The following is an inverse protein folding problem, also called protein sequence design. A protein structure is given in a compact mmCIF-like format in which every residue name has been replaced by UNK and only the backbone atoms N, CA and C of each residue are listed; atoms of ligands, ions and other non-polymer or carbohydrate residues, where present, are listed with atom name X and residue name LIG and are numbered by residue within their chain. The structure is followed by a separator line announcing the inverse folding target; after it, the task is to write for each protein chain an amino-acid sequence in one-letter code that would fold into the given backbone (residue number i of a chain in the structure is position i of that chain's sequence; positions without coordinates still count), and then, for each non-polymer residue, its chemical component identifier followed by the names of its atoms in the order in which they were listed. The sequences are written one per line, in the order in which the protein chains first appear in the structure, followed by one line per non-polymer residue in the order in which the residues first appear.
data_IF_147781575621
#
_entry.id   IF_147781575621
#
_cell.length_a   1.000
_cell.length_b   1.000
_cell.length_c   1.000
_cell.angle_alpha   90.00
_cell.angle_beta   90.00
_cell.angle_gamma   90.00
#
_symmetry.space_group_name_H-M   'P 1'
#
loop_
_entity.id
_entity.type
_entity.pdbx_description
1 polymer ?
#
# COMPACT_ATOMS: atom_id res chain seq x y z
N UNK A 1 31.03 -1.59 4.50
CA UNK A 1 30.79 -1.74 3.48
C UNK A 1 31.40 -1.71 2.64
N UNK A 2 32.62 -1.00 1.77
CA UNK A 2 33.34 -1.09 0.82
C UNK A 2 34.21 -1.81 1.01
N UNK A 3 35.04 -2.27 1.94
CA UNK A 3 35.44 -3.86 2.53
C UNK A 3 34.61 -5.05 1.72
N UNK A 4 33.81 -5.09 2.13
CA UNK A 4 32.80 -5.60 1.94
C UNK A 4 32.61 -6.49 0.66
N UNK A 5 32.89 -5.32 -0.27
CA UNK A 5 32.51 -5.15 -1.56
C UNK A 5 34.01 -5.85 -2.07
N UNK A 6 35.37 -5.52 -1.04
CA UNK A 6 36.06 -5.68 -2.01
C UNK A 6 36.65 -4.64 -2.70
N UNK A 7 36.07 -3.57 -2.93
CA UNK A 7 36.73 -2.25 -3.54
C UNK A 7 37.58 -1.03 -2.66
N UNK A 8 38.32 -0.70 -3.70
CA UNK A 8 39.36 0.11 -2.92
C UNK A 8 38.94 1.37 -2.78
N UNK A 9 37.71 2.24 -2.47
CA UNK A 9 37.12 3.32 -2.23
C UNK A 9 35.46 2.99 -2.48
N UNK A 10 35.07 4.45 -1.65
CA UNK A 10 33.47 4.79 -1.83
C UNK A 10 32.70 4.98 -3.31
N UNK A 11 33.80 5.54 -3.86
CA UNK A 11 33.73 6.40 -5.78
C UNK A 11 33.71 5.00 -6.76
N UNK A 12 34.40 4.19 -6.47
CA UNK A 12 34.55 3.12 -7.26
C UNK A 12 33.02 2.00 -7.14
N UNK A 13 33.28 1.60 -5.67
CA UNK A 13 31.59 1.15 -5.36
C UNK A 13 30.48 1.66 -5.97
N UNK A 14 30.21 2.75 -5.57
CA UNK A 14 29.12 3.80 -6.23
C UNK A 14 28.95 3.84 -7.64
N UNK A 15 30.29 4.07 -8.16
CA UNK A 15 30.76 3.79 -9.66
C UNK A 15 30.30 2.88 -10.44
N UNK A 16 30.27 1.16 -10.20
CA UNK A 16 30.08 0.04 -10.18
C UNK A 16 28.83 -0.17 -10.49
N UNK A 17 28.03 0.13 -8.92
CA UNK A 17 26.22 0.19 -8.29
C UNK A 17 25.78 1.31 -9.65
N UNK A 18 26.36 2.21 -10.09
CA UNK A 18 25.12 3.00 -10.78
C UNK A 18 25.32 2.12 -12.25
N UNK A 19 26.42 1.51 -12.87
CA UNK A 19 27.15 0.66 -14.05
C UNK A 19 25.78 -0.09 -14.02
N UNK A 20 25.45 -1.00 -12.83
CA UNK A 20 24.68 -2.30 -12.79
C UNK A 20 23.60 -2.06 -13.02
N UNK A 21 22.65 -0.44 -12.01
CA UNK A 21 21.59 -0.22 -12.22
C UNK A 21 21.17 0.64 -13.29
N UNK A 22 22.24 0.91 -13.78
CA UNK A 22 22.05 1.72 -15.40
C UNK A 22 21.56 0.61 -16.70
N UNK A 23 22.41 -0.72 -16.50
CA UNK A 23 22.43 -1.68 -17.27
C UNK A 23 21.05 -2.52 -16.94
N UNK A 24 20.95 -2.62 -15.53
CA UNK A 24 19.78 -3.15 -15.47
C UNK A 24 18.48 -2.55 -15.59
N UNK A 25 18.29 -1.29 -15.18
CA UNK A 25 17.52 -0.46 -15.96
C UNK A 25 17.14 -0.24 -17.49
N UNK A 26 18.35 -0.30 -18.31
CA UNK A 26 18.82 -0.10 -19.49
C UNK A 26 17.27 -1.37 -19.90
N UNK A 27 17.89 -2.75 -19.59
CA UNK A 27 17.71 -3.72 -20.12
C UNK A 27 15.82 -4.38 -20.14
N UNK A 28 15.68 -3.77 -18.51
CA UNK A 28 14.03 -3.79 -18.00
C UNK A 28 13.59 -2.74 -18.99
N UNK A 29 13.82 -1.72 -19.25
CA UNK A 29 13.18 -0.76 -20.22
C UNK A 29 12.77 -1.61 -21.32
N UNK A 30 14.19 -1.93 -22.22
CA UNK A 30 13.80 -2.61 -23.53
C UNK A 30 13.25 -3.68 -23.65
N UNK A 31 13.01 -4.96 -22.70
CA UNK A 31 12.00 -5.72 -22.26
C UNK A 31 10.88 -5.25 -22.37
N UNK A 32 10.19 -4.12 -21.68
CA UNK A 32 9.22 -3.86 -21.46
C UNK A 32 8.71 -3.32 -23.37
N UNK A 33 9.82 -2.51 -24.08
CA UNK A 33 9.56 -2.12 -25.41
C UNK A 33 9.19 -3.02 -26.09
N UNK A 34 9.66 -4.09 -26.22
CA UNK A 34 9.53 -5.59 -26.95
C UNK A 34 7.88 -6.05 -26.54
N UNK A 35 7.68 -6.09 -25.28
CA UNK A 35 6.39 -6.55 -25.13
C UNK A 35 5.32 -5.75 -25.08
N UNK A 36 4.90 -4.08 -25.31
CA UNK A 36 4.34 -3.02 -24.97
C UNK A 36 3.00 -3.20 -25.61
N UNK A 37 3.15 -3.94 -26.45
CA UNK A 37 2.22 -4.32 -27.77
C UNK A 37 1.62 -5.72 -27.53
N UNK A 38 2.16 -6.53 -27.08
CA UNK A 38 2.21 -8.28 -27.26
C UNK A 38 1.02 -8.51 -26.04
N UNK A 39 -0.27 -8.64 -27.02
CA UNK A 39 -1.35 -9.08 -26.50
C UNK A 39 -1.51 -10.96 -26.29
N UNK A 40 -2.82 -11.61 -25.87
CA UNK A 40 -3.08 -12.76 -26.32
C UNK A 40 -4.79 -12.89 -26.59
N UNK A 41 -4.76 -13.51 -27.31
CA UNK A 41 -6.23 -13.83 -27.82
C UNK A 41 -6.82 -14.72 -27.25
N UNK A 42 -7.96 -15.26 -26.91
CA UNK A 42 -8.68 -16.25 -26.30
C UNK A 42 -8.69 -17.46 -27.15
N UNK A 43 -7.92 -17.51 -28.57
CA UNK A 43 -7.84 -18.98 -28.96
C UNK A 43 -6.48 -19.12 -28.59
N UNK A 44 -5.60 -18.15 -28.32
CA UNK A 44 -3.70 -18.12 -28.05
C UNK A 44 -4.16 -18.89 -26.74
N UNK A 45 -4.48 -18.60 -25.89
CA UNK A 45 -4.94 -19.24 -24.43
C UNK A 45 -5.20 -20.67 -24.34
N UNK A 46 -6.43 -20.96 -25.43
CA UNK A 46 -6.87 -22.10 -25.02
C UNK A 46 -5.95 -23.38 -25.73
N UNK A 47 -4.95 -22.81 -26.97
CA UNK A 47 -4.22 -23.63 -27.33
C UNK A 47 -2.65 -23.73 -26.52
N UNK A 48 -2.31 -22.34 -26.01
CA UNK A 48 -1.42 -22.59 -24.58
C UNK A 48 -1.85 -23.90 -23.51
N UNK A 49 -3.11 -24.16 -23.33
CA UNK A 49 -3.57 -24.92 -22.10
C UNK A 49 -3.35 -25.71 -22.48
N UNK A 50 -4.51 -25.80 -24.02
CA UNK A 50 -4.03 -27.48 -24.79
C UNK A 50 -2.51 -28.10 -25.17
N UNK A 51 -1.75 -27.45 -24.97
CA UNK A 51 -0.32 -27.96 -25.00
C UNK A 51 -0.02 -28.20 -23.93
N UNK A 52 -0.21 -28.32 -22.72
CA UNK A 52 0.20 -28.60 -21.37
C UNK A 52 0.04 -30.30 -21.33
N UNK A 53 0.72 -31.18 -21.13
CA UNK A 53 -0.11 -32.20 -20.74
C UNK A 53 -1.13 -32.61 -19.70
N UNK A 54 -1.45 -33.43 -19.33
CA UNK A 54 -2.74 -33.31 -18.10
C UNK A 54 -1.78 -33.53 -17.04
N UNK A 55 -1.01 -33.97 -17.20
CA UNK A 55 -0.23 -34.60 -15.98
C UNK A 55 1.09 -33.58 -15.45
N UNK A 56 0.98 -32.66 -15.83
CA UNK A 56 1.78 -31.36 -16.07
C UNK A 56 1.25 -29.82 -15.88
N UNK A 57 -0.32 -29.75 -15.84
CA UNK A 57 -0.97 -29.22 -15.20
C UNK A 57 -1.24 -28.47 -13.82
N UNK A 58 -0.80 -27.03 -13.76
CA UNK A 58 -0.44 -26.84 -11.95
C UNK A 58 -1.41 -27.17 -11.09
N UNK A 59 -1.49 -27.45 -10.20
CA UNK A 59 -2.43 -27.49 -9.18
C UNK A 59 -2.20 -26.36 -8.44
N UNK A 60 -3.52 -25.91 -8.23
CA UNK A 60 -3.85 -24.88 -7.68
C UNK A 60 -4.21 -24.68 -6.41
N UNK A 61 -3.48 -24.32 -5.36
CA UNK A 61 -3.83 -24.27 -3.79
C UNK A 61 -5.32 -23.78 -3.58
N UNK A 62 -5.70 -23.80 -2.34
CA UNK A 62 -7.08 -23.43 -2.04
C UNK A 62 -7.33 -22.02 -1.28
N UNK A 63 -7.64 -21.53 -2.29
CA UNK A 63 -7.77 -19.84 -2.24
C UNK A 63 -9.32 -19.68 -1.44
N UNK A 64 -9.26 -18.40 -0.74
CA UNK A 64 -10.61 -17.64 -0.03
C UNK A 64 -10.78 -16.38 -0.73
N UNK A 65 -12.15 -16.07 -0.53
CA UNK A 65 -12.43 -14.34 -1.08
C UNK A 65 -12.66 -14.14 0.41
N UNK A 66 -12.19 -12.84 0.64
CA UNK A 66 -12.55 -12.67 1.91
C UNK A 66 -13.18 -11.09 2.03
N UNK A 67 -13.82 -10.62 2.89
CA UNK A 67 -14.39 -9.68 3.34
C UNK A 67 -13.86 -9.14 4.81
N UNK A 68 -13.55 -7.93 5.00
CA UNK A 68 -13.42 -7.39 6.52
C UNK A 68 -14.58 -6.22 6.84
N UNK A 69 -14.51 -6.13 8.51
CA UNK A 69 -15.26 -4.81 9.12
C UNK A 69 -14.09 -4.41 9.84
N UNK A 70 -13.77 -3.10 9.76
CA UNK A 70 -12.70 -2.28 10.54
C UNK A 70 -13.29 -1.26 11.64
N UNK A 71 -13.03 -1.22 12.76
CA UNK A 71 -13.21 0.27 13.60
C UNK A 71 -12.33 -0.01 14.09
N UNK A 72 -12.07 1.51 13.96
CA UNK A 72 -10.49 2.74 14.40
C UNK A 72 -11.44 3.17 15.81
N UNK A 73 -10.63 2.91 16.85
CA UNK A 73 -10.39 3.57 18.17
C UNK A 73 -10.20 5.08 17.83
N UNK A 74 -11.31 6.11 18.39
CA UNK A 74 -11.08 7.45 17.68
C UNK A 74 -10.77 8.18 19.11
N UNK A 75 -9.61 8.96 18.99
CA UNK A 75 -9.18 9.73 19.68
C UNK A 75 -10.26 10.45 20.70
N UNK A 76 -10.23 10.74 21.84
CA UNK A 76 -11.65 11.72 22.39
C UNK A 76 -10.93 13.35 22.19
N UNK A 77 -12.29 14.63 22.14
CA UNK A 77 -11.73 15.40 21.97
C UNK A 77 -10.74 16.01 22.71
N UNK A 78 -10.80 15.97 24.23
CA UNK A 78 -9.50 16.04 24.87
C UNK A 78 -8.10 15.51 24.09
N UNK A 79 -8.10 15.19 24.10
CA UNK A 79 -6.47 14.56 23.21
C UNK A 79 -6.10 15.19 21.94
N UNK A 80 -7.47 15.25 21.40
CA UNK A 80 -7.19 16.06 19.93
C UNK A 80 -6.99 17.58 20.42
N UNK A 81 -7.78 18.49 21.10
CA UNK A 81 -7.66 19.68 21.64
C UNK A 81 -6.16 19.88 22.75
N UNK A 82 -5.99 18.99 22.35
CA UNK A 82 -4.38 19.48 23.44
C UNK A 82 -3.35 19.28 22.07
N UNK A 83 -3.53 18.68 21.61
CA UNK A 83 -2.52 18.44 20.18
C UNK A 83 -3.05 19.67 19.23
N UNK A 84 -3.93 20.30 18.80
CA UNK A 84 -3.77 21.42 18.02
C UNK A 84 -3.84 22.44 19.49
N UNK A 85 -3.33 22.55 20.68
CA UNK A 85 -2.55 23.75 21.15
C UNK A 85 -1.64 23.62 21.32
N UNK A 86 -0.92 22.28 21.57
CA UNK A 86 0.42 22.65 21.34
C UNK A 86 1.51 22.68 19.83
N UNK A 87 0.78 22.32 18.79
CA UNK A 87 0.75 23.14 17.50
C UNK A 87 0.42 24.55 17.49
N UNK A 88 -0.29 25.12 18.17
CA UNK A 88 -0.32 26.37 17.83
C UNK A 88 0.95 27.11 19.04
N UNK A 89 0.89 26.46 20.41
CA UNK A 89 2.34 26.91 20.66
C UNK A 89 3.80 26.51 20.28
N UNK A 90 3.59 25.79 19.39
CA UNK A 90 5.21 25.60 18.53
C UNK A 90 5.25 26.39 17.40
N UNK A 91 4.16 27.17 16.45
CA UNK A 91 3.84 28.32 15.89
C UNK A 91 3.99 29.12 16.35
N UNK A 92 3.59 29.90 17.91
CA UNK A 92 3.79 30.92 18.49
C UNK A 92 5.33 30.51 18.94
N UNK A 93 6.18 30.16 19.32
CA UNK A 93 7.94 29.96 19.56
C UNK A 93 8.55 30.25 18.46
N UNK A 94 8.23 29.47 17.18
CA UNK A 94 8.76 30.13 16.01
C UNK A 94 8.54 31.70 15.68
N UNK A 95 7.60 31.99 15.68
CA UNK A 95 6.93 33.46 15.45
C UNK A 95 7.59 34.18 16.49
N UNK A 96 7.31 34.06 18.11
CA UNK A 96 7.94 35.02 18.94
C UNK A 96 8.95 34.99 19.23
N UNK A 97 9.66 34.10 19.40
CA UNK A 97 10.77 33.36 20.22
C UNK A 97 12.18 33.30 19.03
N UNK A 98 11.66 33.10 17.75
CA UNK A 98 12.65 32.86 16.98
C UNK A 98 13.32 31.21 16.95
N UNK A 99 12.47 30.65 17.29
CA UNK A 99 12.97 28.79 17.19
C UNK A 99 13.08 28.79 15.51
N UNK A 100 13.41 27.57 15.72
CA UNK A 100 13.78 26.84 14.59
C UNK A 100 12.65 25.72 14.10
N UNK A 101 12.02 26.34 12.97
CA UNK A 101 10.88 25.00 12.61
C UNK A 101 11.08 24.04 12.54
N UNK A 102 12.42 24.28 11.57
CA UNK A 102 13.19 22.17 11.53
C UNK A 102 13.63 21.32 12.91
N UNK A 103 14.05 22.70 13.54
CA UNK A 103 14.41 22.14 14.68
C UNK A 103 13.18 21.67 15.79
N UNK A 104 11.80 22.39 15.87
CA UNK A 104 10.62 21.92 16.34
C UNK A 104 10.17 20.73 16.00
N UNK A 105 10.42 20.67 14.27
CA UNK A 105 9.79 19.47 13.82
C UNK A 105 10.62 17.97 13.92
N UNK A 106 12.04 18.12 14.24
CA UNK A 106 12.92 17.32 14.85
C UNK A 106 11.85 16.85 15.98
N UNK A 107 12.02 17.31 17.13
CA UNK A 107 12.02 16.93 18.59
C UNK A 107 10.48 16.68 18.28
N UNK A 108 9.31 17.50 17.80
CA UNK A 108 7.80 17.27 18.34
C UNK A 108 7.20 16.28 16.99
N UNK A 109 8.03 16.02 15.79
CA UNK A 109 6.97 15.36 14.53
C UNK A 109 7.30 13.69 14.86
N UNK A 110 6.06 13.09 14.87
CA UNK A 110 5.52 12.11 14.90
C UNK A 110 6.13 11.12 13.51
N UNK A 111 5.90 12.18 12.61
CA UNK A 111 6.63 11.96 11.24
C UNK A 111 7.95 12.23 11.21
N UNK A 112 9.16 10.63 11.47
CA UNK A 112 10.22 10.61 11.85
C UNK A 112 11.31 10.66 10.61
N UNK A 113 10.19 10.01 9.30
CA UNK A 113 11.51 9.89 8.13
C UNK A 113 11.36 11.33 7.43
N UNK A 114 10.74 12.43 7.47
CA UNK A 114 10.63 13.36 6.68
C UNK A 114 10.82 14.83 7.95
N UNK A 115 10.93 14.45 9.24
CA UNK A 115 10.69 15.33 10.33
C UNK A 115 11.57 16.02 10.25
N UNK A 116 11.40 17.72 9.54
CA UNK A 116 12.55 19.01 10.07
C UNK A 116 12.99 18.83 7.96
N UNK A 117 13.07 18.14 7.59
CA UNK A 117 13.39 17.92 5.95
C UNK A 117 12.50 18.91 5.14
N UNK A 118 12.92 19.68 4.34
CA UNK A 118 12.32 20.21 3.24
C UNK A 118 11.73 19.20 2.35
N UNK A 119 9.99 19.35 1.87
CA UNK A 119 9.53 18.15 1.38
C UNK A 119 9.10 19.55 0.08
N UNK A 120 9.48 19.25 -1.52
CA UNK A 120 9.31 20.16 -2.43
C UNK A 120 8.74 18.91 -3.49
N UNK A 121 6.74 20.02 -3.74
CA UNK A 121 6.15 19.07 -4.40
C UNK A 121 4.97 20.45 -5.31
N UNK A 122 4.23 19.52 -6.19
CA UNK A 122 3.40 20.25 -6.95
C UNK A 122 2.12 19.61 -7.04
N UNK A 123 0.97 20.35 -7.26
CA UNK A 123 -0.79 20.00 -6.96
C UNK A 123 -0.66 18.62 -7.43
N UNK A 124 0.19 17.85 -8.64
CA UNK A 124 -0.36 16.62 -8.62
C UNK A 124 0.23 15.87 -8.25
N UNK A 125 1.53 15.62 -7.37
CA UNK A 125 2.18 15.38 -6.80
C UNK A 125 1.29 14.55 -5.41
N UNK A 126 1.31 13.30 -4.83
CA UNK A 126 0.66 11.81 -4.38
C UNK A 126 0.43 12.62 -2.94
N UNK A 127 0.36 13.65 -2.00
CA UNK A 127 0.36 14.03 -1.08
C UNK A 127 -1.35 14.23 -0.83
N UNK A 128 -1.68 14.34 0.52
CA UNK A 128 -2.78 14.66 1.00
C UNK A 128 -3.61 15.57 0.08
N UNK A 129 -4.71 15.97 -0.10
CA UNK A 129 -5.69 16.87 -0.79
C UNK A 129 -5.64 18.33 0.45
N UNK A 130 -5.68 17.88 1.34
CA UNK A 130 -5.78 19.26 2.39
C UNK A 130 -4.53 19.43 2.89
N UNK A 131 -3.32 18.74 2.67
CA UNK A 131 -1.87 19.07 3.08
C UNK A 131 -1.74 19.98 2.05
N UNK A 132 -1.74 19.86 0.27
CA UNK A 132 -1.59 20.77 -0.87
C UNK A 132 -2.53 21.56 -0.86
N UNK A 133 -3.91 21.94 -0.48
CA UNK A 133 -4.61 23.25 -0.22
C UNK A 133 -3.77 23.76 0.68
N UNK A 134 -3.49 23.13 1.80
CA UNK A 134 -3.06 24.32 2.59
C UNK A 134 -1.96 25.27 2.46
N UNK A 135 -0.44 24.35 2.37
CA UNK A 135 0.34 24.17 1.57
C UNK A 135 0.63 25.34 0.16
N UNK A 136 -0.34 25.52 -0.47
CA UNK A 136 -0.71 26.42 -1.67
C UNK A 136 -1.47 27.67 -1.55
N UNK A 137 -2.27 27.95 -0.44
CA UNK A 137 -2.75 28.49 0.16
C UNK A 137 -1.71 29.98 1.19
N UNK A 138 -0.44 29.76 1.37
CA UNK A 138 0.31 30.02 2.21
C UNK A 138 1.30 30.71 1.37
N UNK A 139 2.08 31.86 1.72
CA UNK A 139 3.01 32.55 1.17
C UNK A 139 4.43 32.23 1.53
N UNK A 140 5.81 32.59 0.79
CA UNK A 140 6.69 32.12 1.19
C UNK A 140 7.21 32.39 2.45
N UNK A 141 7.67 32.05 3.46
CA UNK A 141 7.95 32.18 5.14
C UNK A 141 7.13 31.78 6.32
N UNK A 142 5.26 31.63 5.96
CA UNK A 142 3.95 31.36 6.58
C UNK A 142 4.45 30.06 7.11
N UNK A 143 3.45 30.36 8.15
CA UNK A 143 3.44 28.83 8.92
C UNK A 143 1.66 28.68 8.70
N UNK A 144 0.89 28.07 8.61
CA UNK A 144 -0.25 26.88 8.84
C UNK A 144 -0.77 27.21 10.36
N UNK A 145 -2.00 27.93 10.31
CA UNK A 145 -2.57 27.15 12.02
C UNK A 145 -2.89 25.43 11.55
N UNK A 146 -3.22 24.88 12.47
CA UNK A 146 -3.30 23.53 12.32
C UNK A 146 -4.41 23.05 11.96
N UNK A 147 -3.89 21.90 11.01
CA UNK A 147 -5.08 20.98 10.33
C UNK A 147 -5.41 19.78 9.34
N UNK A 148 -5.84 19.03 9.96
CA UNK A 148 -6.59 17.44 9.49
C UNK A 148 -5.80 17.05 8.55
N UNK A 149 -5.35 15.97 8.49
CA UNK A 149 -5.52 14.74 7.25
C UNK A 149 -5.63 13.26 7.91
N UNK A 150 -5.77 12.39 6.96
CA UNK A 150 -6.38 11.05 8.16
C UNK A 150 -4.68 10.60 8.30
N UNK A 151 -3.64 11.33 8.31
CA UNK A 151 -2.05 10.83 9.01
C UNK A 151 -2.18 11.86 10.81
N UNK A 152 -3.18 12.44 10.61
CA UNK A 152 -2.88 13.69 12.06
C UNK A 152 -2.90 14.84 12.11
N UNK A 153 -2.79 15.93 12.97
CA UNK A 153 -2.62 17.15 13.02
C UNK A 153 -1.41 17.70 12.57
N UNK A 154 -1.52 18.69 11.47
CA UNK A 154 -0.29 19.21 10.88
C UNK A 154 -0.38 20.61 11.25
N UNK A 155 1.06 21.54 11.31
CA UNK A 155 1.25 22.61 11.05
C UNK A 155 1.95 22.21 9.81
N UNK A 156 2.83 23.39 9.12
CA UNK A 156 3.59 23.46 7.63
C UNK A 156 4.00 24.96 7.75
N UNK A 157 5.41 25.03 7.30
CA UNK A 157 6.11 26.56 6.79
C UNK A 157 6.27 26.02 5.48
N UNK A 158 5.53 27.21 4.49
CA UNK A 158 6.56 27.28 3.80
C UNK A 158 7.77 27.86 3.30
N UNK A 159 8.91 26.96 2.79
CA UNK A 159 10.16 27.25 3.04
C UNK A 159 10.52 28.18 1.27
N UNK A 160 9.83 27.98 0.56
CA UNK A 160 9.84 28.45 -1.02
C UNK A 160 8.92 28.13 -1.85
N UNK A 161 8.55 29.11 -2.63
CA UNK A 161 7.76 28.63 -3.66
C UNK A 161 8.50 29.23 -5.38
N UNK A 162 8.45 28.42 -6.58
CA UNK A 162 9.02 28.00 -7.60
C UNK A 162 8.40 27.61 -8.23
N UNK A 163 7.44 28.75 -9.07
CA UNK A 163 6.91 28.33 -10.24
C UNK A 163 5.47 27.70 -9.51
N UNK A 164 5.19 26.31 -9.96
CA UNK A 164 4.03 25.37 -9.64
C UNK A 164 4.92 24.31 -8.24
N UNK A 165 5.71 24.84 -8.05
CA UNK A 165 6.64 23.96 -7.05
C UNK A 165 6.34 24.66 -5.62
N UNK A 166 5.99 24.03 -4.51
CA UNK A 166 6.25 24.55 -3.10
C UNK A 166 7.20 23.58 -2.89
N UNK A 167 8.28 24.06 -2.03
CA UNK A 167 9.10 23.47 -0.64
C UNK A 167 8.56 24.00 0.96
N UNK A 168 8.20 22.53 1.46
CA UNK A 168 7.74 23.03 3.03
C UNK A 168 8.59 22.17 3.47
N UNK A 169 8.43 22.26 5.22
CA UNK A 169 8.47 22.00 6.38
C UNK A 169 7.62 21.55 7.24
N UNK A 170 7.09 20.66 7.81
CA UNK A 170 5.82 19.99 8.58
C UNK A 170 6.31 19.52 10.02
N UNK A 171 5.44 19.34 10.59
CA UNK A 171 5.48 18.80 12.19
C UNK A 171 4.34 18.51 11.88
N UNK A 172 4.13 16.89 11.77
CA UNK A 172 2.80 15.90 12.28
C UNK A 172 2.51 15.52 13.51
N UNK A 173 1.45 15.75 14.42
CA UNK A 173 1.34 15.16 15.10
C UNK A 173 -0.03 14.34 15.57
N UNK A 174 -0.06 13.26 16.59
CA UNK A 174 -1.05 12.12 16.52
C UNK A 174 -1.73 12.17 17.48
N UNK A 175 -3.16 12.90 17.92
CA UNK A 175 -3.82 12.40 19.09
C UNK A 175 -3.29 11.18 19.85
N UNK A 176 -3.03 10.92 20.82
CA UNK A 176 -2.92 9.47 21.97
C UNK A 176 -4.76 9.36 21.85
N UNK A 177 -4.68 7.75 21.94
CA UNK A 177 -5.93 6.78 21.79
C UNK A 177 -5.59 6.27 23.29
N UNK A 178 -6.19 6.71 24.09
CA UNK A 178 -6.48 6.07 25.57
C UNK A 178 -6.69 4.15 25.64
N UNK A 179 -6.69 3.88 26.64
CA UNK A 179 -7.45 2.68 26.76
C UNK A 179 -8.64 2.61 26.69
N UNK A 180 -9.43 3.06 27.23
CA UNK A 180 -11.06 3.33 27.25
C UNK A 180 -11.58 3.51 26.00
N UNK A 181 -10.75 4.24 24.79
CA UNK A 181 -11.10 4.67 23.24
C UNK A 181 -10.98 2.65 22.77
N UNK A 182 -9.36 2.30 23.24
CA UNK A 182 -9.60 1.06 22.53
C UNK A 182 -10.46 0.11 23.28
N UNK A 183 -11.00 -0.16 24.52
CA UNK A 183 -12.37 -0.84 24.95
C UNK A 183 -13.63 -0.60 23.97
N UNK A 184 -13.51 0.55 24.06
CA UNK A 184 -15.23 1.21 23.50
C UNK A 184 -15.03 0.38 21.75
N UNK A 185 -13.80 0.69 21.06
CA UNK A 185 -13.86 0.19 19.41
C UNK A 185 -13.99 -1.44 19.58
N UNK A 186 -13.10 -2.06 20.62
CA UNK A 186 -13.50 -3.12 20.91
C UNK A 186 -14.74 -4.25 21.19
N UNK A 187 -15.52 -3.38 22.19
CA UNK A 187 -17.11 -3.46 22.19
C UNK A 187 -17.28 -3.19 21.12
N UNK A 188 -17.70 -2.11 20.17
CA UNK A 188 -18.62 -1.68 18.93
C UNK A 188 -18.27 -3.07 17.86
N UNK A 189 -17.12 -3.40 17.82
CA UNK A 189 -16.33 -4.61 16.45
C UNK A 189 -17.18 -5.54 17.20
N UNK A 190 -17.35 -6.34 18.69
CA UNK A 190 -18.42 -7.41 19.05
C UNK A 190 -19.54 -7.17 18.48
N UNK A 191 -20.53 -6.13 18.91
CA UNK A 191 -21.41 -5.55 18.85
C UNK A 191 -22.14 -5.66 17.48
N UNK A 192 -21.30 -5.15 16.69
CA UNK A 192 -21.58 -5.47 15.34
C UNK A 192 -21.34 -7.37 15.07
N UNK A 193 -20.42 -8.32 15.32
CA UNK A 193 -20.00 -9.51 14.86
C UNK A 193 -21.36 -10.43 15.77
N UNK A 194 -21.99 -9.78 16.67
CA UNK A 194 -23.06 -10.06 17.51
C UNK A 194 -24.33 -10.24 16.67
N UNK A 195 -24.62 -9.14 16.07
CA UNK A 195 -25.79 -9.03 15.00
C UNK A 195 -25.46 -9.25 13.70
N UNK A 196 -24.32 -9.62 13.12
CA UNK A 196 -23.84 -10.60 12.16
C UNK A 196 -24.64 -11.81 12.43
N UNK A 197 -23.91 -12.58 13.45
CA UNK A 197 -24.25 -13.85 14.00
C UNK A 197 -25.69 -13.90 14.40
N UNK A 198 -26.62 -12.92 14.93
CA UNK A 198 -27.79 -13.33 14.81
C UNK A 198 -28.72 -13.17 13.73
N UNK A 199 -28.00 -13.07 12.59
CA UNK A 199 -28.88 -12.65 10.93
C UNK A 199 -29.67 -11.11 11.18
N UNK A 200 -29.21 -9.91 11.96
CA UNK A 200 -29.93 -8.72 12.05
C UNK A 200 -29.38 -8.45 10.87
N UNK A 201 -27.89 -8.17 10.22
CA UNK A 201 -27.59 -8.01 9.34
C UNK A 201 -26.84 -8.60 8.18
N UNK A 202 -26.53 -8.63 7.17
CA UNK A 202 -25.96 -9.14 6.49
C UNK A 202 -24.00 -8.77 6.73
N UNK A 203 -22.94 -9.42 6.27
CA UNK A 203 -21.67 -9.03 6.72
C UNK A 203 -21.70 -7.56 5.98
N UNK A 204 -22.20 -7.60 4.28
CA UNK A 204 -22.12 -6.64 3.75
C UNK A 204 -23.12 -5.08 3.76
N UNK A 205 -23.97 -5.39 4.40
CA UNK A 205 -24.55 -4.46 5.34
C UNK A 205 -23.86 -3.83 6.41
N UNK A 206 -23.54 -4.26 7.25
CA UNK A 206 -22.43 -3.93 8.25
C UNK A 206 -21.31 -3.29 8.01
N UNK A 207 -20.86 -4.03 6.85
CA UNK A 207 -19.85 -3.21 5.98
C UNK A 207 -19.64 -1.65 6.00
N UNK A 208 -20.75 -2.00 4.90
CA UNK A 208 -20.90 -0.59 4.46
C UNK A 208 -21.72 0.14 5.90
N UNK A 209 -22.33 0.29 6.75
CA UNK A 209 -23.37 0.70 7.64
C UNK A 209 -22.07 1.20 9.14
N UNK A 210 -20.97 0.55 9.10
CA UNK A 210 -20.05 0.51 10.35
C UNK A 210 -18.57 0.58 10.33
N UNK A 211 -17.97 0.29 9.21
CA UNK A 211 -16.96 -0.37 8.93
C UNK A 211 -16.44 1.23 8.83
N UNK A 212 -15.16 1.69 9.15
CA UNK A 212 -14.91 2.90 9.57
C UNK A 212 -13.59 2.81 8.19
N UNK A 213 -13.09 1.58 7.27
CA UNK A 213 -12.28 1.47 6.08
C UNK A 213 -13.35 2.01 4.80
N UNK A 214 -12.72 2.76 4.29
CA UNK A 214 -13.36 3.35 3.20
C UNK A 214 -13.10 2.91 2.06
N UNK A 215 -12.15 2.06 1.46
CA UNK A 215 -11.55 1.43 0.41
C UNK A 215 -12.63 0.26 0.05
N UNK A 216 -13.09 -0.55 1.32
CA UNK A 216 -13.81 -1.65 1.09
C UNK A 216 -15.20 -1.82 1.41
N UNK A 217 -15.71 -1.05 2.49
CA UNK A 217 -17.02 -0.85 2.94
C UNK A 217 -17.91 -0.47 2.03
N UNK A 218 -17.76 0.14 0.70
CA UNK A 218 -19.03 0.12 -0.71
C UNK A 218 -19.39 -1.21 -0.89
N UNK A 219 -18.05 -1.82 -0.94
CA UNK A 219 -18.23 -3.72 -1.75
C UNK A 219 -18.23 -4.54 -0.85
N UNK A 220 -19.09 -4.19 0.72
CA UNK A 220 -19.68 -5.43 1.53
C UNK A 220 -18.44 -5.93 2.04
N UNK A 221 -16.99 -4.67 2.33
CA UNK A 221 -16.24 -5.18 3.23
C UNK A 221 -14.83 -5.86 2.12
N UNK A 222 -15.51 -6.30 1.08
CA UNK A 222 -14.72 -7.17 -0.01
C UNK A 222 -13.15 -6.79 -0.35
N UNK A 223 -12.23 -7.75 -0.03
CA UNK A 223 -10.53 -7.22 0.13
C UNK A 223 -10.44 -7.68 -1.38
N UNK A 224 -9.44 -6.56 -2.02
CA UNK A 224 -8.64 -7.76 -3.64
C UNK A 224 -7.32 -7.94 -3.31
N UNK A 225 -6.94 -8.77 -3.39
CA UNK A 225 -5.13 -9.33 -3.84
C UNK A 225 -4.01 -8.36 -4.36
N UNK A 226 -3.49 -7.59 -3.10
CA UNK A 226 -2.30 -6.70 -4.08
C UNK A 226 -1.59 -6.67 -5.11
N UNK A 227 -1.59 -7.89 -4.86
CA UNK A 227 -0.65 -8.76 -6.60
C UNK A 227 -0.96 -8.48 -7.77
N UNK A 228 -2.76 -8.81 -7.64
CA UNK A 228 -3.26 -9.24 -8.76
C UNK A 228 -4.75 -8.70 -9.27
N UNK A 229 -4.93 -7.95 -7.98
CA UNK A 229 -6.40 -6.50 -7.81
C UNK A 229 -7.74 -8.11 -7.92
N UNK A 230 -7.22 -9.03 -7.74
CA UNK A 230 -8.29 -10.02 -7.86
C UNK A 230 -9.10 -10.39 -6.24
N UNK A 231 -10.34 -10.94 -6.20
CA UNK A 231 -10.71 -11.08 -4.91
C UNK A 231 -9.96 -12.35 -4.12
N UNK A 232 -9.17 -13.49 -4.44
CA UNK A 232 -9.09 -14.20 -4.51
C UNK A 232 -7.67 -14.41 -3.65
N UNK A 233 -7.47 -14.89 -2.61
CA UNK A 233 -6.00 -15.33 -1.63
C UNK A 233 -5.95 -16.67 -1.55
N UNK A 234 -4.66 -16.92 -2.43
CA UNK A 234 -4.33 -18.16 -2.10
C UNK A 234 -3.37 -18.33 -0.60
N UNK A 235 -4.24 -19.42 0.18
CA UNK A 235 -3.50 -19.40 1.63
C UNK A 235 -2.50 -19.68 1.56
N UNK A 236 -1.75 -20.23 1.04
CA UNK A 236 -0.15 -20.36 1.13
C UNK A 236 0.53 -19.36 0.68
N UNK A 237 0.46 -18.14 0.17
CA UNK A 237 0.96 -16.66 -0.02
C UNK A 237 0.46 -15.56 0.33
N UNK A 238 -0.95 -15.85 1.62
CA UNK A 238 -1.19 -15.22 2.22
C UNK A 238 -0.14 -14.47 3.77
N UNK A 239 -0.87 -13.46 3.41
CA UNK A 239 0.19 -12.90 4.87
C UNK A 239 -0.19 -12.96 6.19
N UNK A 240 0.87 -13.77 7.10
CA UNK A 240 0.65 -14.53 8.09
C UNK A 240 -0.42 -14.23 8.82
N UNK A 241 -0.84 -12.88 9.53
CA UNK A 241 -2.09 -12.08 10.20
C UNK A 241 -3.27 -12.76 9.80
N UNK A 242 -3.31 -12.16 8.20
CA UNK A 242 -4.28 -12.89 7.69
C UNK A 242 -5.16 -14.19 7.61
N UNK A 243 -4.01 -15.25 7.22
CA UNK A 243 -4.19 -16.23 7.40
C UNK A 243 -4.13 -16.84 9.02
N UNK A 244 -3.54 -16.64 9.81
CA UNK A 244 -3.94 -17.07 10.69
C UNK A 244 -5.62 -16.63 11.58
N UNK A 245 -6.24 -15.71 11.17
CA UNK A 245 -7.42 -14.92 11.29
C UNK A 245 -8.65 -16.11 10.12
N UNK A 246 -7.88 -16.84 8.95
CA UNK A 246 -9.35 -17.08 8.10
C UNK A 246 -8.91 -18.47 7.91
N UNK A 247 -7.99 -18.87 7.93
CA UNK A 247 -7.73 -20.57 7.12
C UNK A 247 -8.23 -21.31 8.04
N UNK A 248 -8.71 -21.34 9.77
CA UNK A 248 -9.82 -22.58 10.13
C UNK A 248 -10.95 -21.80 10.43
N UNK A 249 -12.12 -20.88 9.19
CA UNK A 249 -12.83 -20.26 9.31
C UNK A 249 -13.75 -20.83 8.23
N UNK A 250 -14.78 -21.60 8.54
CA UNK A 250 -15.76 -22.14 7.24
C UNK A 250 -16.29 -20.89 6.40
N UNK A 251 -16.93 -21.74 5.75
CA UNK A 251 -17.86 -20.38 4.82
C UNK A 251 -18.74 -19.62 5.76
N UNK A 252 -19.21 -18.55 5.34
CA UNK A 252 -19.57 -18.08 6.01
C UNK A 252 -19.33 -17.49 7.46
N UNK A 253 -18.58 -17.71 8.29
CA UNK A 253 -18.23 -17.33 9.54
C UNK A 253 -17.36 -16.63 9.28
N UNK A 254 -18.18 -15.62 10.87
CA UNK A 254 -17.22 -14.64 10.94
C UNK A 254 -16.06 -14.67 12.20
N UNK A 255 -14.87 -14.07 11.97
CA UNK A 255 -13.49 -14.32 12.94
C UNK A 255 -13.96 -13.93 14.18
N UNK A 256 -13.28 -13.71 14.88
CA UNK A 256 -13.25 -13.41 16.50
C UNK A 256 -12.49 -11.79 16.17
N UNK A 257 -12.84 -10.44 16.71
CA UNK A 257 -12.02 -9.44 16.55
C UNK A 257 -10.13 -9.80 16.92
N UNK A 258 -10.10 -9.24 16.28
CA UNK A 258 -8.22 -9.00 16.64
C UNK A 258 -7.97 -7.35 16.74
N UNK A 259 -6.98 -7.20 17.53
CA UNK A 259 -6.22 -5.63 17.42
C UNK A 259 -4.99 -6.05 16.08
N UNK A 260 -5.29 -4.36 15.26
CA UNK A 260 -4.12 -4.65 13.95
C UNK A 260 -3.26 -2.94 14.48
N UNK A 261 -2.24 -3.41 13.50
CA UNK A 261 -1.34 -2.04 14.25
C UNK A 261 -0.88 -1.76 12.55
N UNK A 262 -1.39 -0.78 11.93
CA UNK A 262 -0.54 -0.73 10.51
C UNK A 262 1.20 0.25 10.38
N UNK A 263 1.65 0.34 9.43
CA UNK A 263 3.09 0.65 9.22
C UNK A 263 3.13 2.02 10.12
N UNK A 264 1.61 2.76 10.20
CA UNK A 264 2.30 4.27 10.90
C UNK A 264 1.75 4.19 12.09
N UNK A 265 1.44 3.13 13.02
CA UNK A 265 1.15 2.78 14.15
C UNK A 265 -0.32 2.84 14.43
N UNK A 266 -1.19 3.12 14.02
CA UNK A 266 -2.49 3.04 13.75
C UNK A 266 -3.00 2.30 14.19
N UNK A 267 -3.79 1.82 15.72
CA UNK A 267 -4.26 0.64 16.28
C UNK A 267 -6.22 0.56 15.73
N UNK A 268 -6.41 -0.82 14.91
CA UNK A 268 -7.90 -0.48 14.68
C UNK A 268 -8.19 -1.80 14.87
N UNK A 269 -9.06 -2.39 15.37
CA UNK A 269 -9.71 -3.90 15.79
C UNK A 269 -10.79 -4.37 13.98
N UNK A 270 -10.52 -5.83 13.85
CA UNK A 270 -10.99 -6.17 12.35
C UNK A 270 -11.50 -7.58 12.96
N UNK A 271 -11.91 -7.41 12.07
CA UNK A 271 -12.87 -9.08 11.90
C UNK A 271 -13.56 -9.22 10.34
N UNK A 272 -13.01 -10.93 10.51
CA UNK A 272 -12.85 -11.21 8.82
C UNK A 272 -14.22 -12.04 8.82
N UNK A 273 -14.71 -12.07 7.05
CA UNK A 273 -15.57 -12.97 6.92
C UNK A 273 -15.41 -14.17 5.50
N UNK A 274 -15.24 -15.17 5.89
CA UNK A 274 -14.83 -16.00 4.27
C UNK A 274 -16.14 -16.01 3.63
N UNK A 275 -16.18 -15.37 2.28
CA UNK A 275 -17.21 -14.99 1.46
C UNK A 275 -17.39 -16.49 0.62
N UNK A 276 -16.01 -16.72 0.27
CA UNK A 276 -16.15 -18.27 -1.17
C UNK A 276 -14.86 -18.57 -0.94
N UNK A 277 -14.85 -19.82 -0.80
CA UNK A 277 -13.91 -20.87 -0.83
C UNK A 277 -13.77 -21.63 -2.34
N UNK A 278 -12.74 -21.61 -2.69
CA UNK A 278 -12.29 -22.36 -3.91
C UNK A 278 -10.93 -23.72 -3.60
N UNK A 279 -11.55 -24.82 -2.88
CA UNK A 279 -10.52 -25.75 -3.02
C UNK A 279 -9.15 -26.43 -3.83
N UNK A 280 -8.41 -27.07 -3.16
CA UNK A 280 -7.28 -27.21 -4.15
C UNK A 280 -7.69 -27.72 -5.10
N UNK A 281 -7.34 -27.38 -6.28
CA UNK A 281 -7.95 -27.97 -7.86
C UNK A 281 -6.59 -27.94 -8.66
N UNK A 282 -6.77 -28.96 -9.76
CA UNK A 282 -5.25 -28.75 -11.25
C UNK A 282 -6.40 -28.18 -11.87
N UNK A 283 -5.31 -27.09 -12.55
CA UNK A 283 -5.92 -25.93 -13.04
C UNK A 283 -6.87 -26.53 -14.26
N UNK A 284 -8.17 -25.55 -14.07
CA UNK A 284 -8.75 -25.61 -15.05
C UNK A 284 -9.39 -24.37 -16.05
N UNK A 285 -9.58 -24.37 -17.34
CA UNK A 285 -9.61 -23.42 -18.10
C UNK A 285 -10.55 -22.48 -17.87
N UNK A 286 -11.67 -22.70 -17.64
CA UNK A 286 -12.81 -21.60 -17.17
C UNK A 286 -12.61 -21.39 -16.15
N UNK A 287 -12.60 -21.92 -14.94
CA UNK A 287 -11.97 -21.41 -13.38
C UNK A 287 -10.99 -20.64 -13.54
N UNK A 288 -10.01 -20.63 -13.87
CA UNK A 288 -8.73 -20.40 -14.23
C UNK A 288 -8.49 -19.26 -15.18
N UNK A 289 -9.16 -19.15 -15.89
CA UNK A 289 -9.00 -18.32 -17.18
C UNK A 289 -8.01 -17.10 -17.32
N UNK A 290 -7.80 -16.04 -16.02
CA UNK A 290 -7.66 -15.12 -16.27
C UNK A 290 -5.87 -15.53 -15.53
N UNK A 291 -5.50 -16.36 -14.96
CA UNK A 291 -4.36 -16.76 -14.66
C UNK A 291 -3.38 -17.82 -15.69
N UNK A 292 -4.70 -18.66 -16.56
CA UNK A 292 -3.92 -18.82 -18.10
C UNK A 292 -3.93 -18.22 -18.99
N UNK A 293 -4.34 -17.40 -18.64
CA UNK A 293 -4.21 -16.12 -19.90
C UNK A 293 -3.03 -15.26 -19.52
N UNK A 294 -2.64 -15.36 -18.04
CA UNK A 294 -1.47 -14.15 -17.71
C UNK A 294 -0.27 -15.54 -18.30
N UNK A 295 -0.23 -16.49 -17.65
CA UNK A 295 1.28 -17.56 -18.14
C UNK A 295 0.80 -17.54 -19.53
N UNK A 296 -0.08 -17.84 -20.42
CA UNK A 296 -0.25 -17.40 -22.11
C UNK A 296 0.88 -16.02 -22.61
N UNK A 297 0.54 -15.35 -21.70
CA UNK A 297 0.87 -13.95 -21.84
C UNK A 297 2.29 -13.60 -21.75
N UNK A 298 2.45 -14.35 -20.91
CA UNK A 298 4.49 -14.07 -20.26
C UNK A 298 5.14 -15.39 -21.21
N UNK A 299 4.74 -16.19 -21.49
CA UNK A 299 5.30 -17.32 -22.67
C UNK A 299 5.87 -16.35 -24.11
N UNK A 300 4.06 -16.13 -24.62
CA UNK A 300 4.99 -15.35 -26.12
C UNK A 300 5.20 -13.98 -25.30
N UNK A 301 5.56 -13.27 -24.55
CA UNK A 301 6.29 -11.99 -23.89
C UNK A 301 7.89 -12.54 -24.08
N UNK A 302 8.20 -13.76 -23.59
CA UNK A 302 9.29 -14.51 -23.52
C UNK A 302 9.78 -14.91 -25.22
N UNK A 303 8.94 -15.69 -25.41
CA UNK A 303 9.07 -16.18 -26.85
C UNK A 303 9.85 -14.40 -27.95
N UNK A 304 8.81 -13.43 -27.26
CA UNK A 304 9.37 -12.47 -28.39
C UNK A 304 10.75 -11.76 -27.93
N UNK A 305 11.01 -11.75 -27.12
CA UNK A 305 12.19 -11.14 -26.46
C UNK A 305 13.23 -12.20 -26.76
N UNK A 306 12.86 -13.34 -27.00
CA UNK A 306 14.11 -14.50 -27.11
C UNK A 306 14.52 -13.95 -28.65
N UNK A 307 13.39 -13.88 -29.41
CA UNK A 307 13.32 -13.85 -31.28
C UNK A 307 14.21 -12.39 -31.62
N UNK A 308 13.71 -10.87 -30.56
CA UNK A 308 14.63 -9.98 -30.37
C UNK A 308 16.06 -9.87 -30.70
N UNK A 309 16.40 -10.78 -29.10
CA UNK A 309 17.93 -10.73 -29.45
C UNK A 309 18.57 -11.39 -30.16
N UNK A 310 17.82 -12.48 -30.45
CA UNK A 310 18.31 -13.24 -31.55
C UNK A 310 18.25 -12.50 -33.48
N UNK A 311 17.65 -11.76 -33.52
CA UNK A 311 17.54 -10.79 -34.65
C UNK A 311 18.63 -9.66 -34.09
N UNK A 312 18.89 -9.19 -32.52
CA UNK A 312 19.81 -8.57 -32.36
C UNK A 312 21.25 -8.70 -32.47
N UNK A 313 21.61 -9.65 -32.07
CA UNK A 313 22.97 -10.66 -32.22
C UNK A 313 23.37 -10.82 -33.54
N UNK A 314 22.35 -11.04 -34.25
CA UNK A 314 23.01 -10.89 -36.03
C UNK A 314 23.35 -9.93 -36.59
N UNK A 315 22.09 -8.91 -36.06
CA UNK A 315 22.64 -7.32 -36.55
C UNK A 315 24.39 -6.41 -35.77
N UNK A 316 24.46 -7.26 -34.56
CA UNK A 316 25.63 -6.27 -33.89
C UNK A 316 26.43 -6.79 -33.24
N UNK A 317 27.78 -6.57 -33.30
CA UNK A 317 28.99 -7.11 -32.65
C UNK A 317 28.22 -7.29 -31.16
N UNK A 318 28.71 -8.74 -30.87
CA UNK A 318 28.82 -8.90 -29.35
C UNK A 318 29.76 -9.22 -28.86
N UNK A 319 30.65 -9.02 -27.97
CA UNK A 319 32.04 -9.29 -27.64
C UNK A 319 31.23 -9.96 -25.57
N UNK A 320 31.06 -11.34 -25.64
CA UNK A 320 31.44 -11.78 -23.96
C UNK A 320 32.75 -12.23 -23.53
N UNK A 321 32.83 -10.85 -22.49
CA UNK A 321 33.85 -11.35 -21.47
C UNK A 321 33.67 -12.02 -20.66
#
# INVERSE_FOLDING_TARGET
VVDFYHKDDEQSLRDELFEILRQNELSSRMKAKIVENIEVTPEEVKQFFNKIPKDELPTIGTELEIAQIVIEPKAPQSEIDKVIEQLKEIKKDVLENGTSFSTKAILYSADRATGGKELTFNRKSSFAKEFKDVAFSLQEGEISDPFKTDFGWHILQVVKIRGKEVSVRHILMVPQIPQNSLEEAKKKINDIRDKIINKEFTFAEAAKNFSDEKETREDGGQLLNPEDYSTKFELTRMEPLLYSQVASLKDDEVSTPIMDEDRTGRKMYKIYRVTNRTNEHTADFVNDYIRIKDLALKEKQLEAVQKWIKGAIQKTFVSVK
#
